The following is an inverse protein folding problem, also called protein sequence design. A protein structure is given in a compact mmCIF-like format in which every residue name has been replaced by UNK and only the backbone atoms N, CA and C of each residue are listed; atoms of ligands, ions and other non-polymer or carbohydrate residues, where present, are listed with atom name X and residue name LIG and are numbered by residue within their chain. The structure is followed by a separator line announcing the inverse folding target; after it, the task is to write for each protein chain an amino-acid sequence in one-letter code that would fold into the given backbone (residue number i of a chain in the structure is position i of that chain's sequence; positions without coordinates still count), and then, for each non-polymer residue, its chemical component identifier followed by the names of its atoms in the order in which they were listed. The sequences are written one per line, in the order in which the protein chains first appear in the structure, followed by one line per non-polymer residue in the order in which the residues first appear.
data_IF_672660736917
#
_entry.id   IF_672660736917
#
_cell.length_a   1.000
_cell.length_b   1.000
_cell.length_c   1.000
_cell.angle_alpha   90.00
_cell.angle_beta   90.00
_cell.angle_gamma   90.00
#
_symmetry.space_group_name_H-M   'P 1'
#
loop_
_entity.id
_entity.type
_entity.pdbx_description
1 polymer ?
#
# COMPACT_ATOMS: atom_id res chain seq x y z
N UNK A 1 -41.77 -11.89 -6.59
CA UNK A 1 -40.40 -11.28 -7.78
C UNK A 1 -39.19 -11.83 -7.43
N UNK A 2 -38.40 -12.69 -7.89
CA UNK A 2 -36.93 -12.71 -8.06
C UNK A 2 -36.05 -11.39 -8.06
N UNK A 3 -35.82 -10.97 -7.12
CA UNK A 3 -34.39 -10.16 -7.10
C UNK A 3 -33.22 -10.69 -7.44
N UNK A 4 -33.12 -10.44 -9.40
CA UNK A 4 -31.96 -10.41 -9.53
C UNK A 4 -31.27 -9.80 -9.74
N UNK A 5 -29.98 -9.81 -9.32
CA UNK A 5 -29.02 -8.85 -8.27
C UNK A 5 -28.66 -7.76 -10.34
N UNK A 6 -28.21 -6.91 -10.01
CA UNK A 6 -27.94 -6.34 -11.38
C UNK A 6 -26.24 -6.83 -11.64
N UNK A 7 -26.47 -6.71 -12.89
CA UNK A 7 -24.92 -7.59 -13.55
C UNK A 7 -23.92 -6.12 -13.18
N UNK A 8 -24.29 -5.16 -13.48
CA UNK A 8 -23.15 -3.75 -12.87
C UNK A 8 -23.06 -3.77 -11.52
N UNK A 9 -23.80 -4.55 -10.64
CA UNK A 9 -23.61 -4.68 -9.15
C UNK A 9 -22.18 -5.56 -9.13
N UNK A 10 -23.04 -6.83 -9.52
CA UNK A 10 -21.75 -7.84 -9.53
C UNK A 10 -20.01 -7.00 -9.66
N UNK A 11 -19.97 -6.58 -10.68
CA UNK A 11 -18.79 -6.28 -11.51
C UNK A 11 -18.21 -4.98 -10.23
N UNK A 12 -19.46 -4.10 -10.13
CA UNK A 12 -18.43 -2.83 -9.02
C UNK A 12 -17.99 -3.51 -7.40
N UNK A 13 -19.07 -4.93 -7.37
CA UNK A 13 -18.34 -5.62 -6.24
C UNK A 13 -16.66 -6.22 -6.53
N UNK A 14 -16.44 -6.98 -7.67
CA UNK A 14 -15.00 -7.84 -7.94
C UNK A 14 -14.14 -6.40 -7.94
N UNK A 15 -14.03 -4.98 -8.60
CA UNK A 15 -13.67 -4.05 -8.78
C UNK A 15 -13.08 -3.16 -7.53
N UNK A 16 -14.30 -3.79 -6.42
CA UNK A 16 -13.60 -3.00 -4.89
C UNK A 16 -13.52 -3.98 -4.05
N UNK A 17 -13.33 -5.11 -4.61
CA UNK A 17 -12.27 -6.26 -3.98
C UNK A 17 -11.02 -6.28 -4.36
N UNK A 18 -10.77 -5.88 -5.89
CA UNK A 18 -9.39 -5.58 -6.55
C UNK A 18 -8.79 -4.71 -5.88
N UNK A 19 -9.81 -3.25 -5.71
CA UNK A 19 -9.42 -2.03 -4.84
C UNK A 19 -8.74 -2.30 -3.67
N UNK A 20 -9.66 -3.01 -2.94
CA UNK A 20 -9.29 -3.17 -1.56
C UNK A 20 -7.88 -4.43 -1.36
N UNK A 21 -7.76 -5.30 -2.29
CA UNK A 21 -6.49 -5.88 -2.33
C UNK A 21 -5.56 -5.01 -2.71
N UNK A 22 -5.20 -4.28 -3.79
CA UNK A 22 -4.40 -2.84 -4.09
C UNK A 22 -4.01 -2.38 -2.93
N UNK A 23 -5.03 -1.52 -2.18
CA UNK A 23 -5.10 -0.89 -0.86
C UNK A 23 -3.88 -1.65 0.50
N UNK A 24 -4.45 -3.12 0.22
CA UNK A 24 -3.73 -4.13 1.32
C UNK A 24 -2.40 -3.99 1.07
N UNK A 25 -2.10 -4.28 -0.10
CA UNK A 25 -0.40 -4.11 -0.97
C UNK A 25 0.16 -3.30 -0.36
N UNK A 26 -0.29 -1.82 -0.91
CA UNK A 26 0.23 -0.47 -0.79
C UNK A 26 0.35 -0.36 0.90
N UNK A 27 -0.21 -0.90 1.86
CA UNK A 27 0.08 -0.90 3.51
C UNK A 27 1.28 -2.05 3.34
N UNK A 28 1.26 -2.93 3.21
CA UNK A 28 2.42 -3.69 3.28
C UNK A 28 3.91 -3.20 2.55
N UNK A 29 3.54 -2.55 1.50
CA UNK A 29 4.84 -1.95 0.96
C UNK A 29 5.16 -0.82 1.86
N UNK A 30 4.22 0.34 2.23
CA UNK A 30 4.59 1.29 2.99
C UNK A 30 5.47 1.44 4.19
N UNK A 31 4.91 -0.21 5.03
CA UNK A 31 5.46 -0.93 6.10
C UNK A 31 6.65 -1.39 5.90
N UNK A 32 7.11 -1.76 4.86
CA UNK A 32 8.62 -2.65 4.20
C UNK A 32 9.17 -1.87 4.12
N UNK A 33 9.36 -0.21 3.92
CA UNK A 33 9.54 0.74 3.72
C UNK A 33 10.03 1.55 4.94
N UNK A 34 9.35 1.58 5.88
CA UNK A 34 9.85 2.06 6.67
C UNK A 34 10.45 0.91 7.79
N UNK A 35 10.46 -0.08 7.70
CA UNK A 35 11.41 -1.29 8.33
C UNK A 35 12.63 -0.90 7.70
N UNK A 36 12.82 -1.13 6.37
CA UNK A 36 13.70 -0.57 5.48
C UNK A 36 15.06 0.81 6.02
N UNK A 37 14.25 1.64 5.39
CA UNK A 37 14.47 2.95 6.65
C UNK A 37 14.89 3.40 8.00
N UNK A 38 14.03 2.67 8.75
CA UNK A 38 14.66 1.88 10.21
C UNK A 38 15.90 1.46 10.49
N UNK A 39 16.07 0.27 9.89
CA UNK A 39 17.41 -0.68 9.09
C UNK A 39 18.31 0.31 8.95
N UNK A 40 18.19 0.72 8.00
CA UNK A 40 19.55 1.32 7.66
C UNK A 40 20.09 2.55 8.38
N UNK A 41 18.78 3.45 9.09
CA UNK A 41 19.42 4.42 10.32
C UNK A 41 20.34 4.09 11.65
N UNK A 42 19.30 2.70 11.55
CA UNK A 42 19.60 1.62 12.86
C UNK A 42 21.69 1.40 12.56
N UNK A 43 21.39 1.13 11.75
CA UNK A 43 23.10 0.60 11.45
C UNK A 43 24.10 1.60 10.57
N UNK A 44 23.60 2.58 10.39
CA UNK A 44 24.49 3.40 10.23
C UNK A 44 25.49 3.50 8.66
N UNK A 45 24.58 2.49 7.98
CA UNK A 45 24.95 1.81 7.10
C UNK A 45 25.06 2.84 5.36
N UNK A 46 24.21 3.80 5.30
CA UNK A 46 24.23 5.28 5.05
C UNK A 46 24.91 6.55 5.19
N UNK A 47 26.17 6.79 4.60
CA UNK A 47 26.82 8.75 4.98
C UNK A 47 26.00 9.76 4.16
N UNK A 48 25.11 9.64 3.33
CA UNK A 48 24.51 10.76 2.87
C UNK A 48 22.98 10.26 2.28
N UNK A 49 22.23 11.69 2.25
CA UNK A 49 20.75 11.53 2.27
C UNK A 49 20.49 10.80 0.65
N UNK A 50 21.34 11.07 0.04
CA UNK A 50 20.91 11.01 -1.75
C UNK A 50 20.64 9.39 -1.83
N UNK A 51 21.93 8.79 -1.20
CA UNK A 51 22.20 7.42 -1.53
C UNK A 51 21.24 6.62 -0.39
N UNK A 52 20.29 7.37 0.31
CA UNK A 52 19.27 6.85 1.28
C UNK A 52 18.05 6.63 0.02
N UNK A 53 17.97 7.79 -0.63
CA UNK A 53 16.53 8.18 -0.90
C UNK A 53 17.08 6.66 -2.56
N UNK A 54 18.07 6.42 -3.00
CA UNK A 54 18.54 5.95 -4.37
C UNK A 54 17.99 4.44 -4.06
N UNK A 55 19.06 4.12 -2.73
CA UNK A 55 18.48 2.39 -1.97
C UNK A 55 17.32 2.33 -2.15
N UNK A 56 15.74 3.20 -0.76
CA UNK A 56 14.84 3.00 -0.80
C UNK A 56 13.37 2.82 -2.24
N UNK A 57 14.40 3.81 -3.23
CA UNK A 57 13.41 3.85 -4.62
C UNK A 57 13.51 2.27 -4.97
N UNK A 58 14.83 1.63 -5.21
CA UNK A 58 15.32 0.46 -5.70
C UNK A 58 14.11 -0.74 -4.84
N UNK A 59 13.96 -0.20 -3.36
CA UNK A 59 14.15 -1.41 -2.53
C UNK A 59 12.28 -1.56 -2.73
N UNK A 60 11.69 -0.17 -2.88
CA UNK A 60 10.19 -0.01 -3.14
C UNK A 60 9.97 -0.59 -4.56
N UNK A 61 10.27 -0.27 -5.47
CA UNK A 61 10.52 -1.10 -6.69
C UNK A 61 10.81 -2.56 -6.92
N UNK A 62 11.58 -3.06 -5.79
CA UNK A 62 11.48 -4.94 -5.57
C UNK A 62 10.25 -5.79 -4.84
N UNK A 63 9.97 -4.48 -4.22
CA UNK A 63 8.64 -5.24 -3.29
C UNK A 63 7.45 -4.87 -3.64
N UNK A 64 7.23 -4.29 -4.97
CA UNK A 64 6.04 -3.56 -5.70
C UNK A 64 5.58 -4.97 -6.44
N UNK A 65 7.27 -4.93 -7.43
CA UNK A 65 7.09 -6.17 -8.60
C UNK A 65 6.74 -7.58 -7.73
N UNK A 66 7.21 -7.93 -6.42
CA UNK A 66 7.18 -9.07 -5.85
C UNK A 66 5.26 -9.29 -5.48
N UNK A 67 5.09 -8.32 -5.04
CA UNK A 67 3.79 -8.05 -4.68
C UNK A 67 2.38 -8.30 -5.42
N UNK A 68 3.18 -7.60 -6.85
CA UNK A 68 2.25 -7.65 -7.65
C UNK A 68 2.33 -8.68 -8.74
N UNK A 69 3.37 -9.90 -9.07
CA UNK A 69 3.25 -11.11 -9.11
C UNK A 69 2.72 -12.09 -8.47
N UNK A 70 2.77 -12.27 -7.22
CA UNK A 70 2.62 -13.38 -6.53
C UNK A 70 1.24 -12.88 -5.34
N UNK A 71 0.29 -13.42 -5.39
CA UNK A 71 -0.68 -13.24 -4.20
C UNK A 71 0.17 -13.64 -3.16
N UNK A 72 0.39 -15.21 -2.90
CA UNK A 72 0.75 -15.57 -1.61
C UNK A 72 2.36 -15.70 -1.07
N UNK A 73 2.58 -14.01 -0.76
CA UNK A 73 3.85 -13.45 -0.20
C UNK A 73 4.41 -13.58 1.12
N UNK A 74 5.35 -14.27 1.66
CA UNK A 74 5.55 -14.59 3.01
C UNK A 74 6.52 -13.21 3.44
N UNK A 75 6.53 -13.14 4.65
CA UNK A 75 7.21 -11.84 5.39
C UNK A 75 8.77 -11.94 4.98
N UNK A 76 9.12 -13.60 5.27
CA UNK A 76 10.67 -13.31 4.62
C UNK A 76 10.86 -13.40 3.28
N UNK A 77 9.99 -13.78 1.97
CA UNK A 77 10.07 -13.52 0.98
C UNK A 77 10.14 -11.81 0.59
N UNK A 78 9.20 -10.83 1.33
CA UNK A 78 9.64 -9.70 1.55
C UNK A 78 11.13 -9.00 1.88
N UNK A 79 11.09 -9.48 3.15
CA UNK A 79 12.33 -9.40 3.46
C UNK A 79 13.87 -9.22 3.24
N UNK A 80 13.44 -10.60 1.72
CA UNK A 80 14.98 -11.25 0.64
C UNK A 80 15.16 -10.35 -0.35
N UNK A 81 13.96 -10.02 -0.55
CA UNK A 81 13.75 -9.13 -1.73
C UNK A 81 14.20 -7.33 -1.04
N UNK A 82 14.09 -6.61 -0.18
CA UNK A 82 14.78 -5.79 0.29
C UNK A 82 15.96 -6.15 0.53
N UNK A 83 16.49 -7.17 0.93
CA UNK A 83 17.43 -7.33 1.38
C UNK A 83 18.95 -7.46 -0.13
N UNK A 84 18.30 -7.37 -0.92
CA UNK A 84 18.98 -7.55 -2.55
C UNK A 84 19.76 -6.54 -2.67
N UNK A 85 19.51 -4.69 -2.16
CA UNK A 85 19.78 -3.94 -2.42
C UNK A 85 20.90 -3.53 -1.68
N UNK A 86 21.34 -4.22 -0.32
CA UNK A 86 22.40 -4.19 0.29
C UNK A 86 23.70 -4.90 -0.31
N UNK A 87 23.68 -5.96 -1.12
CA UNK A 87 24.69 -6.76 -1.64
C UNK A 87 25.73 -5.88 -2.63
N UNK A 88 25.06 -4.87 -3.14
CA UNK A 88 26.08 -3.65 -3.82
C UNK A 88 27.19 -3.60 -2.76
N UNK A 89 27.01 -2.75 -1.86
CA UNK A 89 27.59 -1.51 -0.93
C UNK A 89 28.55 -2.42 -0.15
N UNK A 90 28.99 -3.36 0.09
CA UNK A 90 30.23 -3.67 0.56
C UNK A 90 30.04 -5.58 0.91
N UNK A 91 31.66 -6.03 0.90
CA UNK A 91 31.60 -7.37 1.64
C UNK A 91 30.94 -7.79 3.14
N UNK A 92 29.27 -7.92 2.77
CA UNK A 92 29.17 -7.92 4.19
C UNK A 92 29.09 -9.41 4.50
N UNK A 93 29.86 -9.48 5.43
CA UNK A 93 29.71 -10.60 6.76
C UNK A 93 28.59 -11.32 6.18
N UNK A 94 28.89 -12.83 5.64
CA UNK A 94 27.41 -13.60 5.24
C UNK A 94 26.27 -13.40 7.00
N UNK A 95 27.29 -13.32 8.19
CA UNK A 95 26.46 -13.15 9.34
C UNK A 95 25.80 -12.31 9.63
N UNK A 96 26.49 -11.31 9.51
CA UNK A 96 25.33 -9.74 9.62
C UNK A 96 24.70 -9.92 8.64
N UNK A 97 24.28 -9.82 7.69
CA UNK A 97 23.41 -9.90 6.49
C UNK A 97 22.17 -10.90 7.21
N UNK A 98 22.51 -11.94 7.52
CA UNK A 98 21.28 -13.01 8.09
C UNK A 98 20.76 -12.28 9.54
N UNK A 99 21.64 -11.64 10.54
CA UNK A 99 21.38 -11.01 11.65
C UNK A 99 19.82 -10.07 11.23
N UNK A 100 20.59 -8.96 10.38
CA UNK A 100 19.58 -7.72 9.61
C UNK A 100 18.22 -8.67 8.97
N UNK A 101 18.52 -9.91 8.32
CA UNK A 101 17.63 -10.03 7.67
C UNK A 101 16.10 -10.74 9.12
N UNK A 102 16.50 -11.31 9.94
CA UNK A 102 15.86 -11.79 11.17
C UNK A 102 15.50 -10.20 12.02
N UNK A 103 15.62 -9.55 11.70
CA UNK A 103 15.54 -8.18 12.89
C UNK A 103 14.48 -7.96 11.57
N UNK A 104 14.72 -7.19 10.51
CA UNK A 104 13.72 -7.21 9.63
C UNK A 104 12.87 -7.98 9.28
N UNK A 105 12.60 -9.30 9.35
CA UNK A 105 11.62 -10.14 9.49
C UNK A 105 10.45 -10.00 11.04
N UNK A 106 11.21 -9.83 12.29
CA UNK A 106 10.69 -9.45 13.48
C UNK A 106 9.86 -8.56 13.21
N UNK A 107 10.74 -7.11 13.00
CA UNK A 107 10.44 -6.10 12.64
C UNK A 107 8.88 -5.98 11.80
N UNK A 108 8.39 -6.24 10.67
CA UNK A 108 8.08 -6.07 9.94
C UNK A 108 6.18 -7.38 10.04
N UNK A 109 6.99 -8.04 10.72
CA UNK A 109 5.99 -9.07 11.20
C UNK A 109 5.30 -8.52 12.64
N UNK A 110 5.62 -7.44 13.40
CA UNK A 110 4.97 -7.15 14.45
C UNK A 110 4.27 -5.68 14.11
N UNK A 111 4.80 -4.85 13.33
CA UNK A 111 4.35 -3.30 12.11
C UNK A 111 3.30 -4.05 11.22
N UNK A 112 2.69 -4.96 10.71
CA UNK A 112 2.12 -5.57 10.56
C UNK A 112 0.71 -6.28 10.88
N UNK A 113 0.85 -6.33 12.17
CA UNK A 113 0.09 -6.98 12.94
C UNK A 113 -1.42 -6.19 13.11
N UNK A 114 -2.36 -6.48 14.11
CA UNK A 114 -3.21 -5.81 13.50
C UNK A 114 -3.29 -5.49 15.58
N UNK A 115 -3.78 -3.71 15.74
CA UNK A 115 -3.11 -3.34 16.38
C UNK A 115 -1.72 -2.54 17.01
N UNK A 116 -0.82 -3.00 16.10
CA UNK A 116 0.44 -2.72 15.97
C UNK A 116 0.39 -1.07 15.84
N UNK A 117 1.01 0.34 16.29
CA UNK A 117 0.47 1.35 15.99
C UNK A 117 1.35 1.90 14.87
N UNK A 118 2.53 1.10 14.07
CA UNK A 118 2.91 1.45 13.00
C UNK A 118 2.04 1.04 11.89
N UNK A 119 1.15 -0.45 11.68
CA UNK A 119 0.19 -0.67 11.62
C UNK A 119 -1.18 0.23 11.29
N UNK A 120 -1.23 0.61 12.12
CA UNK A 120 -2.56 2.05 12.27
C UNK A 120 -2.37 2.97 11.56
N UNK A 121 -0.96 3.78 11.95
CA UNK A 121 -0.56 4.99 11.55
C UNK A 121 -0.48 4.71 9.82
N UNK A 122 -0.01 3.83 9.28
CA UNK A 122 -0.21 3.77 7.52
C UNK A 122 -1.02 3.30 6.91
N UNK A 123 -1.92 2.63 7.79
CA UNK A 123 -3.49 2.25 7.22
C UNK A 123 -4.09 3.75 7.18
N UNK A 124 -3.87 4.54 8.19
CA UNK A 124 -4.27 5.92 8.08
C UNK A 124 -4.13 6.71 7.09
N UNK A 125 -2.67 6.50 7.05
CA UNK A 125 -1.74 7.51 6.21
C UNK A 125 -2.81 7.15 4.52
N UNK A 126 -2.41 5.79 4.31
CA UNK A 126 -3.07 5.11 2.90
C UNK A 126 -4.65 5.87 2.55
N UNK A 127 -5.08 5.36 3.57
CA UNK A 127 -6.97 5.78 3.77
C UNK A 127 -7.24 7.48 3.81
N UNK A 128 -6.10 8.42 3.65
CA UNK A 128 -6.35 9.14 4.20
C UNK A 128 -6.27 9.63 2.63
N UNK A 129 -5.74 9.36 1.93
CA UNK A 129 -4.42 9.42 0.52
C UNK A 129 -5.48 9.57 -0.11
N UNK A 130 -5.93 7.77 -0.17
CA UNK A 130 -7.16 7.51 -1.07
C UNK A 130 -8.74 8.05 -1.17
N UNK A 131 -8.63 8.88 0.13
CA UNK A 131 -9.74 9.55 0.68
C UNK A 131 -9.64 11.17 -0.45
N UNK A 132 -8.40 11.62 -0.01
CA UNK A 132 -8.08 12.58 -0.65
C UNK A 132 -8.10 12.49 -2.15
N UNK A 133 -7.84 12.02 -2.71
CA UNK A 133 -8.51 11.69 -4.37
C UNK A 133 -10.17 11.68 -4.30
N UNK A 134 -10.72 10.47 -4.18
CA UNK A 134 -11.84 10.67 -4.00
C UNK A 134 -12.98 11.29 -4.02
N UNK A 135 -12.30 12.28 -2.99
CA UNK A 135 -13.15 13.92 -2.54
C UNK A 135 -12.45 14.86 -3.63
N UNK A 136 -11.47 14.75 -3.80
CA UNK A 136 -10.62 15.95 -4.41
C UNK A 136 -10.43 16.17 -5.64
N UNK A 137 -10.99 14.87 -6.50
CA UNK A 137 -10.80 14.37 -7.62
C UNK A 137 -9.30 14.34 -7.89
N UNK A 138 -9.58 13.28 -9.16
CA UNK A 138 -8.34 12.65 -9.99
C UNK A 138 -7.30 13.99 -10.66
N UNK A 139 -7.57 15.04 -10.58
CA UNK A 139 -6.71 16.12 -10.95
C UNK A 139 -5.58 16.31 -9.67
N UNK A 140 -4.89 17.48 -10.57
CA UNK A 140 -3.91 17.68 -9.51
C UNK A 140 -3.75 18.27 -8.25
N UNK A 141 -4.96 18.40 -7.41
CA UNK A 141 -5.47 18.67 -5.88
C UNK A 141 -5.68 17.47 -5.38
N UNK A 142 -6.44 15.96 -5.50
CA UNK A 142 -6.21 15.01 -4.76
C UNK A 142 -4.96 14.46 -5.07
N UNK A 143 -4.65 14.50 -6.46
CA UNK A 143 -3.17 13.90 -6.38
C UNK A 143 -1.92 14.47 -4.96
N UNK A 144 -1.96 16.11 -5.02
CA UNK A 144 -1.55 16.62 -3.60
C UNK A 144 -1.87 16.09 -2.40
N UNK A 145 -2.83 16.25 -2.57
CA UNK A 145 -3.86 15.60 -1.24
C UNK A 145 -2.99 14.10 -0.66
N UNK A 146 -3.27 13.13 -1.93
CA UNK A 146 -2.24 11.64 -1.65
C UNK A 146 -1.33 11.79 -1.24
N UNK A 147 -0.24 12.91 -1.98
CA UNK A 147 0.93 12.77 -1.72
C UNK A 147 1.59 13.78 -0.11
N UNK A 148 1.08 14.38 0.28
CA UNK A 148 0.32 14.69 1.52
C UNK A 148 0.46 13.90 2.68
N UNK A 149 -0.38 12.95 2.45
CA UNK A 149 -0.75 11.99 3.68
C UNK A 149 0.45 11.16 3.77
N UNK A 150 0.57 10.19 2.03
CA UNK A 150 1.81 9.46 2.40
C UNK A 150 3.43 9.95 2.69
N UNK A 151 3.14 11.15 2.44
CA UNK A 151 4.87 11.31 3.01
C UNK A 151 4.67 11.74 4.52
N UNK A 152 3.82 11.56 5.45
CA UNK A 152 3.94 10.97 6.75
C UNK A 152 4.55 9.80 7.35
N UNK A 153 4.46 8.89 6.07
CA UNK A 153 5.14 7.09 6.46
C UNK A 153 5.83 7.01 5.33
N UNK A 154 6.78 8.22 4.94
CA UNK A 154 7.61 7.85 3.52
C UNK A 154 7.53 6.89 2.39
N UNK A 155 6.04 7.02 2.15
CA UNK A 155 5.57 6.32 0.63
C UNK A 155 5.30 7.24 -0.49
N UNK A 156 5.36 8.16 -0.81
CA UNK A 156 5.17 9.06 -1.86
C UNK A 156 5.90 9.06 -2.96
N UNK A 157 6.26 7.70 -3.27
CA UNK A 157 7.09 6.72 -4.01
C UNK A 157 4.63 5.91 -4.64
N UNK A 158 4.27 5.60 -3.72
CA UNK A 158 3.03 5.39 -4.22
C UNK A 158 2.23 5.52 -4.50
N UNK A 159 2.30 7.68 -4.87
CA UNK A 159 1.24 8.40 -5.05
C UNK A 159 -0.01 7.90 -6.29
N UNK A 160 0.82 7.42 -7.24
CA UNK A 160 0.24 7.08 -8.34
C UNK A 160 -0.32 5.61 -8.37
N UNK A 161 0.02 4.93 -7.32
CA UNK A 161 -0.79 3.54 -7.24
C UNK A 161 -2.03 3.80 -6.18
N UNK A 162 -2.14 4.76 -5.74
CA UNK A 162 -3.41 5.29 -4.49
C UNK A 162 -4.12 6.10 -5.47
N UNK A 163 -3.65 6.57 -6.14
CA UNK A 163 -5.05 7.47 -7.27
C UNK A 163 -5.11 6.42 -8.13
N UNK A 164 -5.09 5.41 -8.91
CA UNK A 164 -5.43 4.39 -9.58
C UNK A 164 -6.73 3.85 -8.74
N UNK A 165 -6.23 3.34 -7.56
CA UNK A 165 -7.13 2.85 -6.70
C UNK A 165 -7.96 3.97 -6.05
N UNK A 166 -7.83 4.91 -5.89
CA UNK A 166 -9.05 5.61 -5.36
C UNK A 166 -10.16 5.91 -7.06
N UNK A 167 -9.94 6.07 -7.92
CA UNK A 167 -10.09 6.23 -9.33
C UNK A 167 -11.42 5.24 -9.62
N UNK A 168 -10.99 3.79 -9.00
CA UNK A 168 -12.07 2.86 -8.93
C UNK A 168 -13.48 2.81 -8.50
N UNK A 169 -12.36 3.67 -6.94
CA UNK A 169 -13.98 3.73 -6.08
C UNK A 169 -14.49 4.61 -6.57
N UNK A 170 -13.90 5.44 -6.71
CA UNK A 170 -14.85 6.79 -6.86
C UNK A 170 -15.76 6.79 -8.09
N UNK A 171 -15.15 5.48 -9.44
CA UNK A 171 -16.49 5.54 -10.37
C UNK A 171 -17.49 4.33 -9.83
N UNK A 172 -16.71 3.35 -8.95
CA UNK A 172 -17.85 2.31 -8.42
C UNK A 172 -18.99 3.05 -7.29
N UNK A 173 -18.67 4.21 -6.37
CA UNK A 173 -19.23 4.93 -5.57
C UNK A 173 -20.40 5.72 -6.54
N UNK A 174 -19.70 6.43 -7.98
CA UNK A 174 -20.53 7.18 -8.89
C UNK A 174 -21.64 6.24 -9.68
N UNK A 175 -21.50 4.96 -9.66
CA UNK A 175 -22.54 4.11 -10.92
C UNK A 175 -23.66 3.24 -9.64
N UNK A 176 -22.66 3.47 -8.61
CA UNK A 176 -23.81 3.17 -6.96
C UNK A 176 -24.61 3.89 -6.80
N UNK A 177 -24.40 5.30 -6.97
CA UNK A 177 -25.68 6.28 -6.95
C UNK A 177 -26.82 6.31 -7.87
N UNK A 178 -25.48 6.83 -9.34
CA UNK A 178 -26.56 7.14 -10.07
C UNK A 178 -27.42 5.73 -11.15
N UNK A 179 -26.67 4.47 -11.10
CA UNK A 179 -27.60 3.63 -12.02
C UNK A 179 -28.10 2.58 -10.96
N UNK A 180 -27.42 2.28 -9.23
CA UNK A 180 -28.29 1.78 -9.00
C UNK A 180 -29.71 2.41 -7.54
N UNK A 181 -29.16 3.46 -7.56
CA UNK A 181 -29.97 4.64 -6.16
C UNK A 181 -31.42 4.61 -6.66
N UNK A 182 -32.12 4.33 -7.92
CA UNK A 182 -33.52 3.74 -7.45
C UNK A 182 -33.77 2.17 -6.76
N UNK A 183 -32.84 1.70 -7.47
CA UNK A 183 -33.20 0.08 -6.58
C UNK A 183 -32.54 -0.01 -5.59
N UNK A 184 -32.02 0.20 -5.09
CA UNK A 184 -31.27 0.53 -3.65
C UNK A 184 -32.70 1.20 -2.91
N UNK A 185 -33.38 2.82 -3.33
CA UNK A 185 -34.29 2.89 -2.59
C UNK A 185 -35.61 2.23 -2.74
N UNK A 186 -35.95 1.65 -3.70
CA UNK A 186 -36.94 0.62 -3.62
C UNK A 186 -36.46 -0.65 -2.11
N UNK A 187 -35.45 -0.83 -2.48
CA UNK A 187 -35.01 -2.06 -1.96
C UNK A 187 -35.68 -1.36 -0.29
N UNK A 188 -35.29 -0.35 0.35
CA UNK A 188 -35.01 0.53 1.15
C UNK A 188 -36.67 0.56 1.90
N UNK A 189 -37.48 0.71 0.90
CA UNK A 189 -39.00 1.19 1.26
C UNK A 189 -39.74 -0.19 1.71
N UNK A 190 -38.84 -1.60 1.16
CA UNK A 190 -39.76 -2.47 1.29
C UNK A 190 -38.74 -3.32 2.49
N UNK A 191 -37.59 -3.18 3.27
CA UNK A 191 -37.14 -3.63 4.36
C UNK A 191 -38.39 -2.84 5.44
#
# INVERSE_FOLDING_TARGET
MQEVLPETLKLNFARLRAAQAQMQKNIVISTSILVCQQTLLTEQVVSNATDMGSILSKCTEQVVELLDRNEDVSIEEIVEAMSGFTKNFEVIDSEKLQTRKLVMTRMLAKSLQTGDPVFEKVSRAVYLAARGVVLGGNGPKGKKLAEMALRQVGAVALTERVVEVAEVVGVAASVSVCVHGAWYRKLSESL
#
